data_IF_680135807646
#
_entry.id   IF_680135807646
#
_cell.length_a   1.000
_cell.length_b   1.000
_cell.length_c   1.000
_cell.angle_alpha   90.00
_cell.angle_beta   90.00
_cell.angle_gamma   90.00
#
_symmetry.space_group_name_H-M   'P 1'
#
loop_
_entity.id
_entity.type
_entity.pdbx_description
1 polymer ?
#
# COMPACT_ATOMS: atom_id res chain seq x y z
N UNK A 1 -8.50 -58.26 -23.73
CA UNK A 1 -7.81 -59.25 -22.24
C UNK A 1 -8.27 -58.03 -21.23
N UNK A 2 -8.60 -59.06 -20.17
CA UNK A 2 -9.64 -58.74 -19.21
C UNK A 2 -9.91 -57.52 -18.41
N UNK A 3 -10.90 -56.91 -18.16
CA UNK A 3 -10.80 -56.27 -16.83
C UNK A 3 -11.44 -57.12 -15.56
N UNK A 4 -10.89 -56.61 -14.12
CA UNK A 4 -11.36 -57.53 -13.00
C UNK A 4 -11.92 -56.25 -12.14
N UNK A 5 -13.08 -56.64 -11.99
CA UNK A 5 -14.24 -55.56 -10.74
C UNK A 5 -13.97 -56.55 -9.57
N UNK A 6 -14.11 -55.79 -8.57
CA UNK A 6 -14.36 -56.30 -7.31
C UNK A 6 -15.33 -55.43 -6.99
N UNK A 7 -16.92 -56.33 -6.56
CA UNK A 7 -17.67 -55.91 -5.61
C UNK A 7 -17.49 -56.67 -4.93
N UNK A 8 -18.56 -56.46 -3.51
CA UNK A 8 -19.01 -56.71 -2.05
C UNK A 8 -18.74 -56.06 -1.08
N UNK A 9 -19.78 -55.23 -0.54
CA UNK A 9 -21.02 -56.33 0.05
C UNK A 9 -21.87 -55.20 1.17
N UNK A 10 -22.88 -54.91 1.50
CA UNK A 10 -23.48 -54.09 2.24
C UNK A 10 -23.76 -55.37 3.25
N UNK A 11 -24.31 -54.55 4.72
CA UNK A 11 -24.78 -55.16 5.89
C UNK A 11 -25.09 -54.14 6.75
N UNK A 12 -26.40 -54.02 6.82
CA UNK A 12 -27.48 -53.08 7.46
C UNK A 12 -27.64 -54.28 8.72
N UNK A 13 -27.84 -53.53 10.33
CA UNK A 13 -28.58 -54.59 11.29
C UNK A 13 -29.22 -53.55 12.10
N UNK A 14 -30.55 -53.49 12.00
CA UNK A 14 -32.13 -53.05 12.44
C UNK A 14 -31.97 -53.93 14.05
N UNK A 15 -32.03 -53.36 14.67
CA UNK A 15 -33.08 -54.52 16.04
C UNK A 15 -33.64 -53.51 17.17
N UNK A 16 -35.21 -53.31 16.81
CA UNK A 16 -36.14 -53.43 17.88
C UNK A 16 -36.51 -52.58 18.84
N UNK A 17 -37.24 -52.08 18.64
CA UNK A 17 -38.49 -51.69 19.45
C UNK A 17 -38.40 -52.15 20.94
N UNK A 18 -38.55 -51.29 22.23
CA UNK A 18 -39.80 -51.95 23.15
C UNK A 18 -40.19 -50.94 23.93
N UNK A 19 -41.70 -50.68 23.59
CA UNK A 19 -42.34 -50.12 24.18
C UNK A 19 -43.23 -50.01 25.55
N UNK A 20 -42.81 -48.92 26.49
CA UNK A 20 -43.86 -49.40 27.71
C UNK A 20 -44.29 -47.86 28.33
N UNK A 21 -45.44 -47.69 28.05
CA UNK A 21 -46.47 -46.29 27.84
C UNK A 21 -47.19 -46.56 29.36
N UNK A 22 -46.86 -45.58 30.47
CA UNK A 22 -48.12 -45.56 31.31
C UNK A 22 -47.75 -44.47 31.63
N UNK A 23 -49.15 -43.23 32.12
CA UNK A 23 -49.08 -42.03 32.13
C UNK A 23 -49.58 -42.19 33.47
N UNK A 24 -48.97 -41.04 34.62
CA UNK A 24 -50.04 -40.74 35.71
C UNK A 24 -49.19 -39.58 35.77
N UNK A 25 -50.15 -38.26 36.35
CA UNK A 25 -50.59 -37.10 36.90
C UNK A 25 -49.67 -36.62 38.12
N UNK A 26 -48.91 -35.35 38.37
CA UNK A 26 -48.47 -34.88 38.87
C UNK A 26 -48.47 -34.79 40.46
N UNK A 27 -47.87 -33.85 41.53
CA UNK A 27 -46.97 -32.45 41.36
C UNK A 27 -45.72 -32.41 42.03
N UNK A 28 -45.18 -31.28 42.24
CA UNK A 28 -44.31 -30.49 43.12
C UNK A 28 -43.06 -31.32 43.44
N UNK A 29 -41.41 -30.16 42.88
CA UNK A 29 -41.06 -29.12 43.84
C UNK A 29 -39.85 -28.44 43.17
N UNK A 30 -39.67 -27.02 43.20
CA UNK A 30 -38.70 -26.42 42.79
C UNK A 30 -37.08 -26.92 43.20
N UNK A 31 -36.48 -26.57 42.21
CA UNK A 31 -35.18 -26.08 42.40
C UNK A 31 -34.45 -25.57 40.90
N UNK A 32 -34.35 -24.50 41.28
CA UNK A 32 -33.68 -23.56 40.08
C UNK A 32 -32.29 -24.23 40.33
N UNK A 33 -31.75 -24.38 38.75
CA UNK A 33 -29.70 -24.92 38.49
C UNK A 33 -30.26 -24.07 37.18
N UNK A 34 -30.13 -23.52 36.67
CA UNK A 34 -29.94 -22.76 35.03
C UNK A 34 -27.87 -22.98 35.44
N UNK A 35 -27.41 -23.99 34.76
CA UNK A 35 -26.11 -24.30 34.45
C UNK A 35 -25.88 -23.43 33.46
N UNK A 36 -25.55 -22.11 33.32
CA UNK A 36 -25.08 -21.09 32.59
C UNK A 36 -23.70 -20.75 32.49
N UNK A 37 -22.34 -21.90 32.21
CA UNK A 37 -21.27 -21.68 31.74
C UNK A 37 -21.36 -19.85 30.72
N UNK A 38 -20.97 -19.30 31.72
CA UNK A 38 -20.78 -18.12 30.76
C UNK A 38 -19.53 -18.60 30.18
N UNK A 39 -19.04 -18.80 29.13
CA UNK A 39 -17.69 -18.74 28.22
C UNK A 39 -17.90 -17.52 28.17
N UNK A 40 -16.87 -16.80 28.65
CA UNK A 40 -15.89 -15.58 28.48
C UNK A 40 -15.04 -15.79 27.18
N UNK A 41 -16.04 -15.49 26.18
CA UNK A 41 -14.84 -14.85 24.80
C UNK A 41 -14.22 -14.20 25.33
N UNK A 42 -12.73 -14.45 25.77
CA UNK A 42 -11.67 -13.88 25.70
C UNK A 42 -10.79 -13.69 24.32
N UNK A 43 -11.26 -12.56 23.85
CA UNK A 43 -11.07 -12.28 22.91
C UNK A 43 -9.47 -12.55 22.87
N UNK A 44 -8.77 -13.14 21.80
CA UNK A 44 -7.25 -13.07 22.32
C UNK A 44 -6.62 -11.72 22.04
N UNK A 45 -5.91 -11.08 22.99
CA UNK A 45 -5.14 -9.93 23.28
C UNK A 45 -4.17 -9.98 22.13
N UNK A 46 -4.48 -9.88 20.98
CA UNK A 46 -3.06 -10.16 19.90
C UNK A 46 -2.64 -8.43 20.42
N UNK A 47 -1.46 -8.87 21.15
CA UNK A 47 -0.43 -7.80 21.19
C UNK A 47 -0.12 -7.24 20.25
N UNK A 48 -0.37 -5.63 19.78
CA UNK A 48 -0.05 -5.28 18.28
C UNK A 48 1.66 -4.99 18.71
N UNK A 49 2.27 -5.12 17.59
CA UNK A 49 3.84 -5.28 17.86
C UNK A 49 4.03 -3.65 17.32
N UNK A 50 4.87 -3.29 18.11
CA UNK A 50 6.06 -2.42 18.19
C UNK A 50 7.16 -2.42 17.01
N UNK A 51 7.50 -0.81 17.24
CA UNK A 51 8.96 -1.64 16.24
C UNK A 51 10.41 -1.80 16.40
N UNK A 52 10.50 -2.21 17.76
CA UNK A 52 10.85 -2.94 18.81
C UNK A 52 11.01 -4.43 18.40
N UNK A 53 10.05 -5.10 18.36
CA UNK A 53 9.70 -6.45 17.96
C UNK A 53 10.15 -6.79 16.54
N UNK A 54 10.17 -5.79 15.41
CA UNK A 54 10.76 -5.57 14.34
C UNK A 54 12.23 -6.18 13.88
N UNK A 55 12.54 -7.50 13.76
CA UNK A 55 13.94 -7.71 13.15
C UNK A 55 14.17 -8.04 11.68
N UNK A 56 15.08 -6.99 11.57
CA UNK A 56 15.25 -6.62 9.96
C UNK A 56 16.65 -7.01 10.29
N UNK A 57 17.66 -7.96 8.96
CA UNK A 57 18.48 -8.31 8.78
C UNK A 57 18.60 -7.86 7.29
N UNK A 58 20.41 -7.95 6.87
CA UNK A 58 20.51 -7.33 5.52
C UNK A 58 21.25 -8.74 4.76
N UNK A 59 20.38 -9.05 3.62
CA UNK A 59 20.90 -9.76 2.32
C UNK A 59 20.44 -9.30 1.21
N UNK A 60 21.49 -8.68 0.38
CA UNK A 60 21.06 -7.85 -0.76
C UNK A 60 20.99 -8.93 -1.61
N UNK A 61 19.97 -8.54 -2.69
CA UNK A 61 19.48 -9.35 -3.77
C UNK A 61 20.20 -7.77 -5.05
N UNK A 62 20.69 -6.87 -4.48
CA UNK A 62 21.05 -6.03 -5.81
C UNK A 62 22.20 -5.00 -4.66
N UNK A 63 23.49 -5.09 -4.79
CA UNK A 63 24.58 -4.53 -4.30
C UNK A 63 25.20 -3.53 -4.92
N UNK A 64 25.12 -3.16 -6.17
CA UNK A 64 25.80 -2.42 -7.15
C UNK A 64 25.22 -0.67 -6.68
N UNK A 65 26.34 0.17 -6.06
CA UNK A 65 26.02 1.69 -6.01
C UNK A 65 25.27 1.57 -4.52
N UNK A 66 25.68 -0.11 -3.71
CA UNK A 66 25.47 0.15 -2.09
C UNK A 66 26.24 1.35 -0.82
N UNK A 67 24.57 2.24 -0.09
CA UNK A 67 25.07 2.82 0.64
C UNK A 67 25.30 2.21 1.94
N UNK A 68 26.49 2.80 2.79
CA UNK A 68 26.58 2.23 4.18
C UNK A 68 25.09 2.86 4.82
N UNK A 69 24.96 2.25 6.32
CA UNK A 69 23.71 2.73 6.94
C UNK A 69 23.57 4.01 7.25
N UNK A 70 25.17 4.31 7.42
CA UNK A 70 25.41 6.04 7.67
C UNK A 70 26.62 6.17 6.47
N UNK A 71 26.36 7.73 5.85
CA UNK A 71 27.43 7.68 5.02
C UNK A 71 27.72 9.16 4.98
N UNK A 72 28.79 9.90 4.47
CA UNK A 72 29.21 11.08 4.60
C UNK A 72 27.78 11.97 3.63
N UNK A 73 27.90 13.36 3.66
CA UNK A 73 27.39 13.94 2.30
C UNK A 73 28.00 15.80 2.62
N UNK A 74 28.59 15.64 1.72
CA UNK A 74 29.52 17.34 2.10
C UNK A 74 29.31 17.14 3.19
N UNK A 75 29.10 18.34 4.17
CA UNK A 75 29.58 18.79 5.28
C UNK A 75 28.51 18.29 6.60
N UNK A 76 27.33 17.22 5.62
CA UNK A 76 26.49 16.66 6.55
C UNK A 76 26.70 14.97 6.52
N UNK A 77 26.14 14.53 7.72
CA UNK A 77 26.04 13.08 7.25
C UNK A 77 24.36 12.61 7.01
N UNK A 78 24.09 11.86 6.31
CA UNK A 78 22.97 10.81 5.66
C UNK A 78 22.82 9.96 6.44
N UNK A 79 22.12 9.27 6.73
CA UNK A 79 21.34 7.82 7.53
C UNK A 79 20.21 7.36 6.43
N UNK A 80 19.86 5.81 6.85
CA UNK A 80 18.70 5.19 6.67
C UNK A 80 17.89 5.27 7.84
N UNK A 81 16.68 5.63 7.98
CA UNK A 81 16.15 6.17 9.26
C UNK A 81 15.48 4.51 9.56
N UNK A 82 16.20 3.42 9.87
CA UNK A 82 15.62 2.52 10.31
C UNK A 82 15.22 2.46 11.35
N UNK A 83 14.97 2.99 12.49
CA UNK A 83 13.62 3.09 13.42
C UNK A 83 12.47 3.68 12.77
N UNK A 84 12.04 4.61 11.78
CA UNK A 84 10.89 5.11 11.15
C UNK A 84 10.52 3.31 10.30
N UNK A 85 11.59 3.08 9.58
CA UNK A 85 11.33 1.85 8.73
C UNK A 85 10.58 0.98 9.57
N UNK A 86 11.18 0.40 11.16
CA UNK A 86 11.05 -0.34 11.79
C UNK A 86 9.83 -0.12 12.36
N UNK A 87 9.29 1.11 12.80
CA UNK A 87 7.58 1.40 12.88
C UNK A 87 6.65 1.27 11.72
N UNK A 88 6.77 0.85 10.79
CA UNK A 88 6.24 1.31 9.51
C UNK A 88 5.91 -0.22 8.87
N UNK A 89 7.32 -1.03 9.01
CA UNK A 89 7.06 -2.59 8.98
C UNK A 89 6.02 -3.29 10.29
N UNK A 90 5.94 -2.69 11.50
CA UNK A 90 5.02 -2.88 12.54
C UNK A 90 3.92 -2.83 11.85
N UNK A 91 3.34 -1.45 11.43
CA UNK A 91 2.16 -1.15 10.66
C UNK A 91 1.93 -2.24 9.97
N UNK A 92 2.85 -2.59 9.08
CA UNK A 92 1.92 -4.09 8.19
C UNK A 92 1.82 -5.24 8.86
N UNK A 93 3.07 -5.61 9.67
CA UNK A 93 2.38 -6.84 10.00
C UNK A 93 1.03 -6.75 11.23
N UNK A 94 1.00 -6.00 11.63
CA UNK A 94 -0.51 -5.55 12.76
C UNK A 94 -1.34 -5.23 11.78
N UNK A 95 -1.82 -4.82 10.67
CA UNK A 95 -2.82 -5.18 9.63
C UNK A 95 -3.04 -6.09 9.17
N UNK A 96 -1.78 -7.32 9.08
CA UNK A 96 -2.23 -8.61 7.98
C UNK A 96 -2.40 -9.30 9.27
N UNK A 97 -2.46 -9.22 10.66
CA UNK A 97 -3.32 -10.12 11.61
C UNK A 97 -4.06 -10.42 11.81
N UNK A 98 -5.29 -9.70 10.81
CA UNK A 98 -6.76 -10.02 10.68
C UNK A 98 -7.11 -10.22 9.64
N UNK A 99 -7.65 -11.19 8.82
CA UNK A 99 -8.63 -11.06 7.35
C UNK A 99 -9.04 -9.86 6.91
N UNK A 100 -8.36 -9.06 5.67
CA UNK A 100 -9.06 -8.03 5.64
C UNK A 100 -9.08 -7.94 3.98
N UNK A 101 -10.37 -7.29 3.46
CA UNK A 101 -10.15 -6.82 1.87
C UNK A 101 -9.43 -5.62 1.90
N UNK A 102 -8.70 -5.50 0.78
CA UNK A 102 -7.44 -4.78 0.65
C UNK A 102 -8.22 -3.75 -0.55
N UNK A 103 -7.80 -2.22 -0.41
CA UNK A 103 -8.49 -1.58 -1.89
C UNK A 103 -7.02 -0.61 -1.79
N UNK A 104 -7.38 0.39 -3.48
CA UNK A 104 -6.18 1.48 -3.27
C UNK A 104 -7.38 2.54 -4.13
N UNK A 105 -7.24 3.79 -3.26
CA UNK A 105 -7.74 4.85 -4.11
C UNK A 105 -7.10 4.98 -5.47
N UNK A 106 -8.16 5.09 -6.16
CA UNK A 106 -7.59 5.05 -7.84
C UNK A 106 -7.89 6.64 -8.20
N UNK A 107 -7.38 7.44 -8.97
CA UNK A 107 -7.78 8.67 -10.16
C UNK A 107 -6.81 9.39 -11.00
N UNK A 108 -5.42 8.22 -11.24
CA UNK A 108 -4.52 9.26 -11.81
C UNK A 108 -5.16 9.34 -13.09
N UNK A 109 -4.55 10.74 -13.74
CA UNK A 109 -4.87 11.93 -14.18
C UNK A 109 -6.95 12.50 -14.29
N UNK A 110 -7.42 11.70 -13.23
CA UNK A 110 -8.50 12.32 -13.38
C UNK A 110 -9.25 11.31 -14.28
N UNK A 111 -9.05 9.75 -14.17
CA UNK A 111 -9.22 8.94 -15.32
C UNK A 111 -10.59 8.01 -14.60
N UNK A 112 -10.95 7.99 -12.99
CA UNK A 112 -12.20 8.00 -12.79
C UNK A 112 -13.28 9.40 -12.39
N UNK A 113 -13.07 10.33 -13.19
CA UNK A 113 -13.73 11.71 -12.70
C UNK A 113 -12.55 12.75 -12.17
N UNK A 114 -13.17 13.68 -12.57
CA UNK A 114 -12.66 14.58 -11.91
C UNK A 114 -13.11 15.17 -10.20
N UNK A 115 -12.50 14.88 -8.74
CA UNK A 115 -13.37 15.22 -7.30
C UNK A 115 -13.73 16.01 -7.76
N UNK A 116 -15.28 16.03 -6.99
CA UNK A 116 -15.99 17.28 -6.91
C UNK A 116 -15.06 18.13 -5.94
N UNK A 117 -15.49 19.84 -5.44
CA UNK A 117 -14.58 20.62 -4.43
C UNK A 117 -14.80 20.18 -3.04
N UNK A 118 -13.72 20.07 -1.98
CA UNK A 118 -14.28 20.04 -0.78
C UNK A 118 -14.44 21.04 -0.18
N UNK A 119 -15.20 21.03 1.25
CA UNK A 119 -15.89 22.12 1.98
C UNK A 119 -15.10 23.21 2.06
N UNK A 120 -13.67 22.86 2.72
CA UNK A 120 -12.94 23.72 2.80
C UNK A 120 -11.44 23.56 1.64
N UNK A 121 -10.91 24.46 0.58
CA UNK A 121 -9.96 24.09 -0.22
C UNK A 121 -9.49 25.36 -0.50
N UNK A 122 -8.08 25.43 -1.24
CA UNK A 122 -7.36 26.96 -1.18
C UNK A 122 -7.09 26.66 -2.30
N UNK A 123 -6.75 28.11 -3.16
CA UNK A 123 -6.09 27.78 -4.19
C UNK A 123 -5.15 28.81 -4.42
N UNK A 124 -3.65 28.50 -5.33
CA UNK A 124 -2.44 28.86 -5.64
C UNK A 124 -2.53 29.60 -6.88
N UNK A 125 -1.25 30.12 -6.83
CA UNK A 125 -1.45 31.26 -7.97
C UNK A 125 -0.94 30.60 -9.48
N UNK A 126 -0.93 29.51 -9.03
CA UNK A 126 -1.22 28.41 -10.61
C UNK A 126 -2.72 28.10 -10.94
N UNK A 127 -3.33 28.53 -9.93
CA UNK A 127 -4.63 28.17 -10.23
C UNK A 127 -4.95 26.58 -9.33
N UNK A 128 -4.68 25.76 -9.43
CA UNK A 128 -4.30 24.40 -8.89
C UNK A 128 -5.28 24.69 -7.12
N UNK A 129 -6.05 23.54 -7.01
CA UNK A 129 -6.90 23.31 -5.94
C UNK A 129 -6.14 22.77 -4.84
N UNK A 130 -5.67 22.57 -3.74
CA UNK A 130 -6.17 21.29 -2.79
C UNK A 130 -6.85 21.78 -1.10
N UNK A 131 -6.99 20.65 -1.07
CA UNK A 131 -7.73 21.20 0.54
C UNK A 131 -6.71 21.21 1.74
N UNK A 132 -7.16 21.40 2.88
CA UNK A 132 -6.62 21.85 3.91
C UNK A 132 -5.31 21.32 4.60
N UNK A 133 -5.13 19.97 4.09
CA UNK A 133 -3.55 19.23 4.21
C UNK A 133 -2.67 19.44 3.05
N UNK A 134 -3.18 19.91 1.76
CA UNK A 134 -2.67 20.81 0.78
C UNK A 134 -2.54 19.23 -0.19
N UNK A 135 -3.17 18.40 -0.20
CA UNK A 135 -3.86 17.45 -0.97
C UNK A 135 -4.52 18.09 -2.19
N UNK A 136 -3.37 18.11 -3.64
CA UNK A 136 -4.18 18.51 -4.53
C UNK A 136 -5.43 17.73 -5.31
N UNK A 137 -6.32 18.42 -5.48
CA UNK A 137 -8.02 17.91 -6.13
C UNK A 137 -7.51 17.35 -7.35
N UNK A 138 -6.28 17.68 -8.71
CA UNK A 138 -6.13 16.69 -9.32
C UNK A 138 -5.80 15.78 -9.14
N UNK A 139 -6.02 14.54 -9.75
CA UNK A 139 -5.81 12.95 -9.17
C UNK A 139 -6.22 12.60 -8.19
N UNK A 140 -6.74 13.08 -6.84
CA UNK A 140 -7.02 12.72 -6.00
C UNK A 140 -8.35 12.52 -5.86
N UNK A 141 -8.89 11.73 -5.00
CA UNK A 141 -10.43 11.24 -4.20
C UNK A 141 -11.04 11.38 -3.39
N UNK A 142 -12.28 12.19 -3.53
CA UNK A 142 -12.84 12.75 -2.36
C UNK A 142 -13.37 12.20 -1.63
N UNK A 143 -12.93 12.18 0.21
CA UNK A 143 -13.36 11.79 0.84
C UNK A 143 -14.39 12.21 1.97
N UNK A 144 -15.30 11.53 2.20
CA UNK A 144 -16.74 12.14 2.66
C UNK A 144 -17.00 11.26 4.04
N UNK A 145 -17.55 12.30 5.16
CA UNK A 145 -17.83 11.90 6.79
C UNK A 145 -19.17 10.66 6.05
N UNK A 146 -19.06 10.03 6.89
CA UNK A 146 -20.24 8.83 7.20
C UNK A 146 -21.38 9.41 7.51
N UNK A 147 -21.89 10.67 8.28
CA UNK A 147 -23.29 11.72 8.27
C UNK A 147 -23.14 12.74 7.20
N UNK A 148 -22.32 13.04 6.13
CA UNK A 148 -22.54 14.06 5.03
C UNK A 148 -22.24 13.39 3.75
N UNK A 149 -22.94 12.74 3.49
CA UNK A 149 -22.69 12.44 1.70
C UNK A 149 -23.02 13.47 0.97
N UNK A 150 -23.02 14.53 1.20
CA UNK A 150 -23.53 15.97 0.43
C UNK A 150 -22.03 16.70 -0.63
N UNK A 151 -21.59 16.88 0.53
CA UNK A 151 -19.68 17.31 0.51
C UNK A 151 -19.08 16.81 0.83
N UNK A 152 -17.69 16.46 0.08
CA UNK A 152 -16.59 16.28 0.44
C UNK A 152 -15.63 16.69 1.42
N UNK A 153 -14.72 16.15 2.44
CA UNK A 153 -14.15 16.45 3.40
C UNK A 153 -13.23 17.19 3.26
N UNK A 154 -12.50 15.98 2.66
CA UNK A 154 -10.44 16.75 2.30
C UNK A 154 -10.47 15.38 0.81
N UNK A 155 -9.62 15.62 0.31
CA UNK A 155 -8.54 14.60 -1.12
C UNK A 155 -7.96 13.75 -0.18
N UNK A 156 -8.47 11.99 -0.66
CA UNK A 156 -7.65 11.00 -0.38
C UNK A 156 -6.22 11.43 -1.43
N UNK A 157 -5.06 10.95 -1.52
CA UNK A 157 -4.38 10.68 -2.41
C UNK A 157 -4.42 9.20 -3.16
N UNK A 158 -4.33 9.38 -4.72
CA UNK A 158 -4.37 8.31 -5.59
C UNK A 158 -2.79 7.43 -5.01
N UNK A 159 -3.19 5.94 -4.95
CA UNK A 159 -2.10 5.44 -4.44
C UNK A 159 -2.17 4.95 -3.10
N UNK A 160 -2.97 5.41 -2.49
CA UNK A 160 -3.48 5.01 -0.78
C UNK A 160 -4.02 4.03 -0.89
N UNK A 161 -3.08 2.80 0.19
CA UNK A 161 -3.90 1.63 0.94
C UNK A 161 -5.27 1.80 1.90
N UNK A 162 -6.21 1.27 1.42
CA UNK A 162 -7.17 1.54 2.40
C UNK A 162 -7.68 0.17 2.63
N UNK A 163 -8.08 -0.28 3.47
CA UNK A 163 -8.93 -1.66 4.26
C UNK A 163 -10.77 -1.04 3.84
N UNK A 164 -11.00 -2.24 2.61
CA UNK A 164 -12.45 -2.20 2.82
C UNK A 164 -13.19 -2.64 3.70
N UNK A 165 -14.44 -2.09 3.51
CA UNK A 165 -15.28 -2.34 4.98
C UNK A 165 -16.72 -2.71 4.75
N UNK A 166 -17.66 -1.98 3.94
CA UNK A 166 -18.80 -1.83 3.24
C UNK A 166 -19.22 -1.56 2.25
N UNK A 167 -20.07 -1.76 1.43
CA UNK A 167 -20.84 -1.29 0.97
C UNK A 167 -21.81 -0.34 0.83
N UNK A 168 -21.57 1.20 0.72
CA UNK A 168 -22.92 1.94 1.82
C UNK A 168 -23.39 2.78 0.05
N UNK A 169 -24.61 2.32 -0.60
CA UNK A 169 -25.08 2.78 -1.69
C UNK A 169 -24.32 3.48 -2.14
N UNK A 170 -23.82 4.25 -3.34
CA UNK A 170 -22.94 4.69 -4.20
C UNK A 170 -21.50 4.64 -3.86
N UNK A 171 -21.47 4.70 -2.15
CA UNK A 171 -19.79 4.84 -1.57
C UNK A 171 -19.71 3.19 -1.57
N UNK A 172 -18.30 3.03 -0.70
CA UNK A 172 -17.64 2.36 0.06
C UNK A 172 -17.18 2.90 1.46
N UNK A 173 -17.60 2.47 2.56
CA UNK A 173 -17.20 2.90 3.77
C UNK A 173 -15.32 1.77 3.35
N UNK A 174 -14.49 2.55 3.76
CA UNK A 174 -12.85 2.48 3.88
C UNK A 174 -12.15 2.96 5.02
N UNK A 175 -10.87 1.85 5.81
CA UNK A 175 -10.43 2.30 6.75
C UNK A 175 -8.98 2.50 5.90
N UNK A 176 -8.12 4.34 5.97
CA UNK A 176 -6.89 4.37 5.51
C UNK A 176 -6.24 3.49 6.30
N UNK A 177 -5.22 2.92 5.96
CA UNK A 177 -4.33 1.80 6.38
C UNK A 177 -3.65 2.97 7.33
N UNK A 178 -3.06 3.80 7.06
CA UNK A 178 -1.87 4.04 7.71
C UNK A 178 -2.23 5.12 8.92
N UNK A 179 -3.48 5.64 8.81
CA UNK A 179 -4.47 6.66 9.83
C UNK A 179 -5.47 6.18 9.98
N UNK A 180 -5.53 4.91 9.83
CA UNK A 180 -6.88 4.49 10.66
C UNK A 180 -8.18 5.13 11.07
N UNK A 181 -7.54 6.01 9.96
CA UNK A 181 -9.45 7.14 9.92
C UNK A 181 -10.69 6.41 8.90
N UNK A 182 -11.75 6.11 9.18
CA UNK A 182 -12.45 5.58 8.07
C UNK A 182 -13.11 7.02 7.18
N UNK A 183 -13.69 6.85 6.07
CA UNK A 183 -14.16 7.64 4.41
C UNK A 183 -15.11 7.00 4.39
N UNK A 184 -16.31 7.90 3.64
CA UNK A 184 -16.84 7.36 2.74
C UNK A 184 -16.53 7.38 1.03
N UNK A 185 -16.18 6.88 0.39
CA UNK A 185 -15.31 7.00 -0.95
C UNK A 185 -16.31 6.78 -2.24
N UNK A 186 -16.57 7.58 -3.21
CA UNK A 186 -17.33 6.95 -4.41
C UNK A 186 -16.93 5.73 -4.71
N UNK A 187 -17.93 4.83 -4.96
CA UNK A 187 -17.17 3.51 -5.67
C UNK A 187 -15.99 3.14 -6.87
N UNK A 188 -16.13 4.42 -7.98
CA UNK A 188 -15.65 4.66 -9.26
C UNK A 188 -13.87 4.79 -8.97
N UNK A 189 -13.94 5.52 -7.57
CA UNK A 189 -12.59 5.65 -7.04
C UNK A 189 -11.89 4.93 -6.16
N UNK A 190 -12.42 3.53 -6.39
CA UNK A 190 -12.10 2.23 -5.56
C UNK A 190 -11.31 1.33 -6.51
N UNK A 191 -10.30 0.68 -6.32
CA UNK A 191 -9.35 -0.75 -6.93
C UNK A 191 -9.20 -1.50 -5.97
N UNK A 192 -10.51 -2.52 -6.12
CA UNK A 192 -10.54 -3.93 -5.02
C UNK A 192 -9.15 -4.82 -4.96
N UNK A 193 -8.48 -5.01 -4.43
CA UNK A 193 -7.28 -5.66 -4.50
C UNK A 193 -7.50 -7.12 -4.53
N UNK A 194 -8.40 -7.64 -3.10
CA UNK A 194 -8.23 -8.15 -2.51
C UNK A 194 -8.67 -8.97 -0.96
N UNK A 195 -8.85 -9.70 -0.62
CA UNK A 195 -8.61 -10.35 0.38
C UNK A 195 -7.74 -11.31 0.76
N UNK A 196 -6.82 -11.68 -0.06
CA UNK A 196 -5.53 -12.84 -0.06
C UNK A 196 -4.49 -12.27 -0.50
N UNK A 197 -4.31 -11.31 -0.32
CA UNK A 197 -3.16 -10.06 -0.87
C UNK A 197 -2.54 -10.06 0.21
N UNK A 198 -0.91 -10.71 0.41
CA UNK A 198 -0.40 -10.65 1.78
C UNK A 198 1.36 -9.65 1.12
N UNK A 199 1.33 -8.54 1.95
CA UNK A 199 2.19 -6.94 1.86
C UNK A 199 3.34 -7.92 2.50
N UNK A 200 4.12 -8.60 1.72
CA UNK A 200 5.90 -9.10 2.16
C UNK A 200 6.83 -8.40 1.59
N UNK A 201 6.76 -7.45 0.27
CA UNK A 201 7.24 -6.45 0.09
C UNK A 201 7.42 -4.92 0.15
N UNK A 202 8.26 -4.42 0.50
CA UNK A 202 8.08 -2.59 1.04
C UNK A 202 8.95 -1.92 0.11
N UNK A 203 8.93 -1.13 -0.42
CA UNK A 203 10.07 -0.15 -0.51
C UNK A 203 10.11 1.43 0.24
N UNK A 204 11.22 1.43 0.60
CA UNK A 204 11.20 2.64 1.65
C UNK A 204 11.59 3.94 0.88
N UNK A 205 11.26 5.06 0.76
CA UNK A 205 11.98 6.43 -0.04
C UNK A 205 12.08 7.33 1.34
N UNK A 206 12.86 7.93 1.19
CA UNK A 206 13.43 8.73 2.44
C UNK A 206 13.77 10.13 1.45
N UNK A 207 13.13 11.33 1.65
CA UNK A 207 12.93 12.43 0.70
C UNK A 207 13.90 13.06 1.30
N UNK A 208 14.55 13.13 3.00
CA UNK A 208 15.23 13.65 3.56
C UNK A 208 16.42 13.29 3.04
N UNK A 209 16.84 12.12 3.28
CA UNK A 209 18.25 11.32 3.20
C UNK A 209 18.93 11.01 1.87
N UNK A 210 17.37 11.46 0.85
CA UNK A 210 17.29 10.99 -0.58
C UNK A 210 18.30 9.62 -0.60
N UNK A 211 17.88 8.61 0.04
CA UNK A 211 17.85 7.17 -0.12
C UNK A 211 17.00 6.11 -0.49
N UNK A 212 17.16 4.97 -1.26
CA UNK A 212 15.36 4.16 -1.05
C UNK A 212 15.96 2.84 -0.36
N UNK A 213 15.58 2.20 0.10
CA UNK A 213 15.78 0.65 0.49
C UNK A 213 14.36 -0.27 0.22
N UNK A 214 14.36 -1.07 -0.02
CA UNK A 214 13.47 -2.64 -0.59
C UNK A 214 13.82 -3.51 0.61
N UNK A 215 12.62 -3.56 1.28
CA UNK A 215 12.80 -5.17 2.29
C UNK A 215 11.90 -6.24 2.00
N UNK A 216 11.90 -7.15 2.33
CA UNK A 216 11.36 -8.73 2.05
C UNK A 216 10.93 -9.33 3.10
N UNK A 217 9.50 -9.48 3.68
CA UNK A 217 9.37 -10.22 4.61
C UNK A 217 9.89 -11.61 4.19
N UNK A 218 10.23 -12.38 5.40
CA UNK A 218 10.58 -14.12 5.80
C UNK A 218 9.94 -14.30 6.50
N UNK A 219 9.57 -16.02 7.06
CA UNK A 219 8.83 -16.40 8.22
C UNK A 219 9.21 -15.65 9.33
N UNK A 220 10.11 -15.31 9.63
CA UNK A 220 10.83 -14.70 10.77
C UNK A 220 11.19 -13.25 11.21
N UNK A 221 11.69 -12.87 9.93
CA UNK A 221 12.23 -10.94 9.95
C UNK A 221 12.27 -10.56 8.67
N UNK A 222 12.59 -9.10 8.47
CA UNK A 222 12.66 -8.76 6.98
C UNK A 222 14.11 -8.51 6.88
N UNK A 223 14.17 -8.44 5.54
CA UNK A 223 15.29 -8.86 5.08
C UNK A 223 15.26 -7.55 4.14
N UNK A 224 16.53 -6.67 3.84
CA UNK A 224 16.68 -5.71 3.34
C UNK A 224 17.23 -6.06 1.98
N UNK A 225 17.51 -5.98 0.60
CA UNK A 225 17.33 -6.21 -0.69
C UNK A 225 18.08 -5.51 -1.36
N UNK A 226 17.75 -4.36 -1.08
CA UNK A 226 18.58 -3.06 -1.85
C UNK A 226 18.96 -1.74 -1.06
N UNK A 227 19.40 -1.05 -0.63
CA UNK A 227 20.25 0.25 -0.34
C UNK A 227 20.70 1.06 -1.32
N UNK A 228 20.26 1.81 -1.34
CA UNK A 228 20.98 2.83 -2.73
C UNK A 228 20.54 4.47 -2.66
N UNK A 229 21.16 4.73 -3.32
CA UNK A 229 20.82 6.58 -3.45
C UNK A 229 19.63 6.58 -4.80
N UNK A 230 18.68 7.72 -4.08
CA UNK A 230 17.80 8.35 -4.66
C UNK A 230 17.64 9.42 -4.86
N UNK A 231 16.84 9.99 -5.75
CA UNK A 231 16.40 11.35 -5.85
C UNK A 231 15.05 11.84 -6.19
N UNK A 232 14.23 12.24 -5.19
CA UNK A 232 13.19 12.58 -4.88
C UNK A 232 12.63 13.70 -5.79
N UNK A 233 11.35 14.19 -5.61
CA UNK A 233 10.67 15.26 -6.33
C UNK A 233 10.79 16.43 -5.26
N UNK A 234 11.40 17.63 -6.62
CA UNK A 234 11.53 19.00 -5.78
C UNK A 234 10.18 19.99 -6.24
N UNK A 235 9.57 20.83 -4.82
CA UNK A 235 8.84 21.70 -5.07
C UNK A 235 9.66 22.78 -5.79
N UNK A 236 8.87 22.64 -7.57
CA UNK A 236 8.49 23.67 -8.07
C UNK A 236 7.81 23.92 -9.09
N UNK A 237 6.69 24.92 -8.96
CA UNK A 237 5.05 24.66 -9.43
C UNK A 237 5.72 25.73 -10.36
N UNK A 238 5.01 25.46 -11.76
CA UNK A 238 3.93 24.51 -11.61
C UNK A 238 4.23 23.31 -11.98
N UNK A 239 5.48 22.90 -12.76
CA UNK A 239 5.86 21.72 -13.12
C UNK A 239 6.66 20.29 -12.74
N UNK A 240 6.89 21.17 -11.26
CA UNK A 240 7.57 20.05 -10.31
C UNK A 240 6.96 20.28 -9.15
N UNK A 241 6.77 18.90 -8.40
CA UNK A 241 6.38 18.77 -7.29
C UNK A 241 7.22 17.78 -6.21
N UNK A 242 6.95 17.83 -4.49
CA UNK A 242 7.66 16.82 -3.64
C UNK A 242 6.94 15.70 -4.09
N UNK A 243 7.57 14.61 -3.78
CA UNK A 243 7.53 13.33 -3.61
C UNK A 243 6.43 13.24 -2.34
N UNK A 244 5.45 13.24 -2.52
CA UNK A 244 4.56 13.12 -1.15
C UNK A 244 5.04 11.63 -0.29
N UNK A 245 4.87 12.30 1.08
CA UNK A 245 4.68 11.33 2.30
C UNK A 245 4.00 10.47 2.06
N UNK A 246 4.16 9.41 2.89
CA UNK A 246 2.95 8.44 3.09
C UNK A 246 3.28 6.77 2.83
N UNK A 247 2.24 6.53 3.20
CA UNK A 247 1.90 4.94 2.29
C UNK A 247 1.23 4.65 1.19
N UNK A 248 1.87 4.11 0.37
CA UNK A 248 1.05 3.75 -1.31
C UNK A 248 1.42 2.46 -1.90
N UNK A 249 0.67 2.03 -2.62
CA UNK A 249 0.88 0.80 -3.33
C UNK A 249 1.68 1.00 -4.88
N UNK A 250 2.51 -0.13 -5.39
CA UNK A 250 2.73 -0.59 -6.74
C UNK A 250 1.64 -0.43 -7.41
N UNK A 251 1.12 0.66 -8.25
CA UNK A 251 -0.17 0.23 -9.23
C UNK A 251 0.04 0.14 -10.39
N UNK A 252 1.47 0.58 -11.53
CA UNK A 252 1.10 0.61 -12.95
C UNK A 252 2.74 0.12 -12.65
N UNK A 253 3.92 -0.75 -14.15
CA UNK A 253 4.51 -0.94 -14.20
C UNK A 253 5.25 -0.60 -15.88
N UNK A 254 5.90 0.08 -16.24
CA UNK A 254 6.36 0.62 -17.64
C UNK A 254 7.95 0.94 -17.90
N UNK A 255 8.14 -0.33 -18.56
CA UNK A 255 9.72 -0.51 -18.92
C UNK A 255 10.33 0.44 -19.73
N UNK A 256 9.44 1.51 -20.46
CA UNK A 256 9.41 2.80 -20.84
C UNK A 256 8.51 3.67 -20.87
N UNK A 257 8.85 4.57 -19.75
CA UNK A 257 7.95 5.72 -19.24
C UNK A 257 8.11 7.17 -20.20
N UNK A 258 7.34 7.26 -21.10
CA UNK A 258 7.89 8.88 -21.63
C UNK A 258 7.00 9.85 -20.64
N UNK A 259 8.00 10.81 -21.11
CA UNK A 259 7.45 12.09 -20.70
C UNK A 259 7.77 13.04 -21.38
N UNK A 260 7.15 14.42 -21.20
CA UNK A 260 6.75 15.53 -22.15
C UNK A 260 7.70 16.76 -21.55
N UNK A 261 7.83 17.26 -22.43
CA UNK A 261 8.62 18.80 -22.63
C UNK A 261 7.77 19.77 -21.16
N UNK A 262 8.16 20.13 -20.18
CA UNK A 262 7.57 21.07 -19.80
C UNK A 262 6.77 22.10 -20.28
N UNK A 263 5.16 22.16 -20.28
CA UNK A 263 4.23 23.16 -20.52
C UNK A 263 3.63 22.65 -22.19
N UNK A 264 4.24 21.42 -22.54
CA UNK A 264 3.73 20.68 -23.79
C UNK A 264 2.93 19.77 -23.11
N UNK A 265 1.53 19.19 -24.13
CA UNK A 265 0.66 18.52 -23.88
C UNK A 265 1.03 16.88 -24.71
N UNK A 266 2.20 17.29 -25.72
CA UNK A 266 2.15 16.58 -26.71
C UNK A 266 3.75 16.00 -27.88
N UNK A 267 4.60 16.95 -26.95
CA UNK A 267 6.11 16.86 -27.32
C UNK A 267 6.52 16.17 -26.50
N UNK A 268 7.22 14.95 -26.90
CA UNK A 268 8.13 14.08 -26.05
C UNK A 268 9.47 14.40 -25.58
N UNK A 269 10.09 14.72 -24.54
CA UNK A 269 11.02 15.22 -23.93
C UNK A 269 11.84 13.91 -23.97
N UNK A 270 11.50 12.72 -23.69
CA UNK A 270 12.56 11.74 -23.67
C UNK A 270 11.76 10.50 -22.72
N UNK A 271 12.48 9.91 -22.49
CA UNK A 271 11.79 8.75 -21.24
C UNK A 271 13.06 8.27 -20.15
N UNK A 272 11.96 7.44 -19.33
CA UNK A 272 12.55 7.13 -18.09
C UNK A 272 12.45 5.41 -18.38
N UNK A 273 13.69 4.71 -18.21
CA UNK A 273 13.37 3.15 -17.82
C UNK A 273 12.79 2.68 -16.67
N UNK A 274 12.05 1.18 -16.75
CA UNK A 274 11.60 0.60 -15.60
C UNK A 274 11.02 1.55 -14.37
N UNK A 275 10.20 1.72 -15.28
CA UNK A 275 9.40 2.98 -13.98
C UNK A 275 8.17 1.78 -13.25
N UNK A 276 8.32 1.86 -11.81
CA UNK A 276 6.95 1.49 -10.99
C UNK A 276 5.98 2.97 -10.61
N UNK A 277 5.21 2.73 -10.49
CA UNK A 277 3.93 3.85 -10.56
C UNK A 277 3.71 3.81 -9.31
N UNK A 278 3.49 4.53 -8.09
CA UNK A 278 2.97 4.35 -6.83
C UNK A 278 1.84 4.93 -6.38
N UNK A 279 1.68 6.78 -6.56
CA UNK A 279 1.06 7.67 -6.65
C UNK A 279 1.26 8.50 -7.55
N UNK A 280 -0.22 9.33 -7.86
CA UNK A 280 -0.13 10.36 -8.98
C UNK A 280 0.64 10.29 -10.33
N UNK A 281 1.67 11.54 -10.45
CA UNK A 281 2.69 11.25 -10.98
C UNK A 281 3.76 10.67 -11.13
N UNK A 282 4.03 9.93 -9.49
CA UNK A 282 5.45 9.41 -9.21
C UNK A 282 5.12 7.93 -9.23
N UNK A 283 7.02 7.96 -9.78
CA UNK A 283 7.44 6.59 -10.44
C UNK A 283 8.78 6.63 -9.62
N UNK A 284 8.60 5.39 -8.95
CA UNK A 284 10.14 4.63 -8.90
C UNK A 284 11.00 4.16 -10.24
N UNK A 285 11.64 5.18 -11.28
CA UNK A 285 12.29 4.62 -12.36
C UNK A 285 13.97 5.34 -12.30
N UNK A 286 14.73 4.47 -13.41
CA UNK A 286 15.92 4.80 -13.69
C UNK A 286 16.10 6.28 -14.43
N UNK A 287 17.40 6.78 -14.43
CA UNK A 287 17.63 7.50 -14.61
C UNK A 287 17.39 8.19 -16.55
N UNK A 288 16.45 9.66 -16.25
CA UNK A 288 15.74 9.72 -17.26
C UNK A 288 16.72 9.95 -18.37
N UNK A 289 16.48 9.52 -19.98
CA UNK A 289 17.38 10.22 -21.05
C UNK A 289 16.20 10.86 -21.42
N UNK A 290 16.94 12.00 -21.67
CA UNK A 290 16.52 13.22 -23.20
C UNK A 290 17.14 13.03 -24.45
N UNK A 291 15.56 13.09 -25.26
CA UNK A 291 15.67 13.28 -26.75
C UNK A 291 16.89 14.14 -26.73
N UNK A 292 17.85 13.52 -27.90
CA UNK A 292 17.85 12.82 -29.12
C UNK A 292 18.31 11.69 -28.54
N UNK A 293 18.80 11.40 -27.59
CA UNK A 293 19.81 10.31 -26.86
C UNK A 293 18.64 9.12 -26.51
N UNK A 294 19.16 7.79 -26.98
CA UNK A 294 18.17 6.63 -26.94
C UNK A 294 18.77 5.52 -25.61
N UNK A 295 20.01 5.93 -25.59
CA UNK A 295 20.89 4.72 -24.59
C UNK A 295 20.43 5.03 -23.39
N UNK A 296 19.93 4.21 -22.60
CA UNK A 296 19.44 4.02 -20.92
C UNK A 296 21.30 4.89 -20.59
N UNK A 297 20.91 5.47 -19.32
CA UNK A 297 21.90 5.96 -18.48
C UNK A 297 22.29 5.09 -17.51
N UNK A 298 23.17 4.58 -16.82
CA UNK A 298 22.78 3.45 -15.94
C UNK A 298 22.98 4.54 -14.69
N UNK A 299 23.76 5.53 -14.39
CA UNK A 299 24.16 6.20 -12.98
C UNK A 299 24.14 7.61 -13.28
N UNK A 300 23.44 8.67 -12.59
CA UNK A 300 23.69 10.10 -12.36
C UNK A 300 24.13 10.54 -11.38
N UNK A 301 25.24 11.77 -11.10
CA UNK A 301 25.79 11.77 -10.04
C UNK A 301 25.31 12.89 -9.14
N UNK A 302 24.06 13.31 -9.76
CA UNK A 302 22.94 13.65 -8.60
C UNK A 302 22.15 13.09 -7.95
N UNK A 303 22.25 11.30 -8.16
CA UNK A 303 21.35 10.57 -7.07
C UNK A 303 22.14 10.65 -5.66
N UNK A 304 21.44 10.22 -4.96
CA UNK A 304 21.40 11.21 -3.20
C UNK A 304 22.42 11.97 -2.76
N UNK A 305 21.71 13.65 -3.75
CA UNK A 305 21.97 14.70 -3.54
C UNK A 305 21.20 15.29 -3.00
N UNK A 306 20.42 16.39 -3.69
CA UNK A 306 18.64 17.14 -3.12
C UNK A 306 17.80 16.74 -4.09
N UNK A 307 16.41 17.21 -3.55
CA UNK A 307 15.57 16.87 -4.71
C UNK A 307 15.61 17.72 -6.04
N UNK A 308 15.68 16.55 -7.23
CA UNK A 308 15.69 17.50 -8.46
C UNK A 308 14.43 16.89 -9.08
N UNK A 309 13.59 16.09 -8.88
CA UNK A 309 12.70 15.44 -9.76
C UNK A 309 11.52 15.84 -9.83
N UNK A 310 10.97 15.96 -11.18
CA UNK A 310 8.91 16.08 -11.11
C UNK A 310 8.14 15.34 -10.26
N UNK A 311 8.38 15.19 -9.11
CA UNK A 311 7.60 14.10 -7.75
C UNK A 311 8.19 12.91 -7.83
N UNK A 312 8.50 12.24 -8.87
CA UNK A 312 8.98 10.63 -8.89
C UNK A 312 10.58 10.45 -8.14
N UNK A 313 11.06 9.45 -7.86
CA UNK A 313 11.79 8.61 -7.44
C UNK A 313 12.42 8.11 -8.43
N UNK A 314 14.05 8.69 -8.83
CA UNK A 314 14.71 8.65 -9.65
C UNK A 314 16.11 7.63 -8.82
N UNK A 315 16.56 6.96 -9.79
CA UNK A 315 17.50 5.69 -9.23
C UNK A 315 18.74 5.54 -10.03
N UNK A 316 19.56 4.96 -10.20
CA UNK A 316 20.16 3.99 -10.89
C UNK A 316 19.19 3.05 -11.63
N UNK A 317 19.53 3.31 -13.21
CA UNK A 317 18.92 2.36 -13.73
C UNK A 317 18.59 1.39 -13.56
N UNK A 318 19.67 0.34 -12.81
CA UNK A 318 20.16 -0.93 -13.17
C UNK A 318 19.14 -1.26 -11.49
N UNK A 319 19.39 -0.20 -10.77
CA UNK A 319 18.66 -0.48 -9.52
C UNK A 319 17.08 -0.35 -9.95
N UNK A 320 16.36 0.73 -10.82
CA UNK A 320 15.20 1.06 -11.18
C UNK A 320 14.70 -0.51 -11.66
N UNK A 321 16.02 -0.73 -12.27
CA UNK A 321 14.92 -2.67 -13.01
C UNK A 321 15.10 -3.53 -11.87
N UNK A 322 15.79 -3.59 -10.96
CA UNK A 322 16.12 -4.39 -9.75
C UNK A 322 14.43 -4.54 -9.03
N UNK A 323 13.92 -3.06 -8.66
CA UNK A 323 12.50 -2.96 -7.96
C UNK A 323 11.77 -3.10 -9.09
N UNK A 324 11.84 -2.82 -10.17
CA UNK A 324 10.63 -3.09 -11.53
C UNK A 324 10.30 -4.70 -11.52
N UNK A 325 11.58 -5.25 -11.41
CA UNK A 325 11.61 -7.08 -11.49
C UNK A 325 10.52 -7.64 -9.94
N UNK A 326 11.22 -7.39 -8.89
CA UNK A 326 11.09 -7.32 -7.59
C UNK A 326 9.56 -7.48 -7.06
N UNK A 327 9.10 -5.97 -7.21
CA UNK A 327 8.08 -5.18 -6.73
C UNK A 327 6.59 -5.71 -7.49
N UNK A 328 5.92 -6.75 -7.10
CA UNK A 328 4.98 -6.88 -7.86
C UNK A 328 3.13 -5.73 -7.71
N UNK A 329 2.66 -5.30 -8.60
CA UNK A 329 1.54 -4.51 -8.94
C UNK A 329 0.74 -4.90 -7.89
N UNK A 330 -0.16 -4.03 -7.28
CA UNK A 330 -1.10 -4.58 -5.65
C UNK A 330 -0.65 -5.29 -4.66
N UNK A 331 0.64 -5.39 -5.04
CA UNK A 331 1.50 -6.55 -3.71
C UNK A 331 2.54 -6.16 -3.14
N UNK A 332 2.95 -4.90 -3.70
CA UNK A 332 4.16 -4.16 -3.01
C UNK A 332 3.87 -2.81 -2.77
N UNK A 333 4.54 -2.26 -1.56
CA UNK A 333 4.05 -1.45 -0.74
C UNK A 333 5.13 -0.51 -1.39
N UNK A 334 5.23 1.22 -0.90
CA UNK A 334 5.76 2.50 -1.13
C UNK A 334 5.65 3.10 0.19
N UNK A 335 6.41 3.41 1.36
CA UNK A 335 6.51 3.96 2.29
C UNK A 335 7.57 5.56 1.78
N UNK A 336 7.01 6.47 1.31
CA UNK A 336 7.51 7.94 1.57
C UNK A 336 7.78 7.92 2.86
N UNK A 337 9.49 8.26 3.36
CA UNK A 337 9.53 8.97 4.56
C UNK A 337 10.07 10.63 4.90
N UNK A 338 9.68 11.11 5.59
CA UNK A 338 10.65 12.54 5.84
C UNK A 338 11.77 12.57 6.75
#
# INVERSE_FOLDING_TARGET
MRKVVILFTCLANIFYFSSCNTNSNRPTNDANKTDSLLVEDVEPVIDTLSADDILIVKELKYDKYTLEDTYPYKDTVRVFQWDKIKERLALVENMQRKPAMWAVLQNYKNLNGQAPLVKVWNRDEYKRISDTLGVERYQSVPLFLENDTLEAELYGRDGSLVRYLEDVSDFVKVEIAETKKEWLVPKRYIKTIGDTVVFNKAVFVDVTNQNIATLEKTDTCWVVRSMNPATTGKHRPPYGQETPTGLFVVQDKRSTMIFLQDGSLTEHAGFAPYASRFTNGAYIHGVPVNLPRTDIIEFSSTLGTTPRSHMCVRNASSHAKFVYDWAPKYEALVFVLD
#
